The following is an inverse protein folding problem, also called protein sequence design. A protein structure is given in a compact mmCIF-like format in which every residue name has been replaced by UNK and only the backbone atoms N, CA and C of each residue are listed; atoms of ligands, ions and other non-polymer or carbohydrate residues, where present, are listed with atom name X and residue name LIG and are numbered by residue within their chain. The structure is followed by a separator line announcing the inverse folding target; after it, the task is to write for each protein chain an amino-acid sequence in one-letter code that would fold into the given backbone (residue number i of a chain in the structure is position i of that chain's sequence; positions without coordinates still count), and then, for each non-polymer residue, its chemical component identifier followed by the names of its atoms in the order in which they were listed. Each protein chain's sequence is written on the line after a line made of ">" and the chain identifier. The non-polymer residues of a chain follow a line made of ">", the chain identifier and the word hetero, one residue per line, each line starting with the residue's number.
data_IF_030590484504
#
_entry.id   IF_030590484504
#
_cell.length_a   1.000
_cell.length_b   1.000
_cell.length_c   1.000
_cell.angle_alpha   90.00
_cell.angle_beta   90.00
_cell.angle_gamma   90.00
#
_symmetry.space_group_name_H-M   'P 1'
#
loop_
_entity.id
_entity.type
_entity.pdbx_description
1 polymer ?
#
# COMPACT_ATOMS: atom_id res chain seq x y z
N UNK A 1 24.66 -18.77 12.14
CA UNK A 1 24.15 -18.65 10.35
C UNK A 1 25.23 -17.21 9.55
N UNK A 2 26.33 -18.01 8.82
CA UNK A 2 27.44 -16.77 8.38
C UNK A 2 26.90 -16.06 7.47
N UNK A 3 27.15 -14.51 7.81
CA UNK A 3 26.46 -13.56 7.36
C UNK A 3 27.60 -13.57 5.98
N UNK A 4 27.24 -13.58 4.83
CA UNK A 4 28.11 -13.58 3.63
C UNK A 4 28.01 -12.60 2.51
N UNK A 5 27.57 -11.22 3.48
CA UNK A 5 27.46 -9.98 3.09
C UNK A 5 29.11 -9.42 2.95
N UNK A 6 29.37 -9.13 1.99
CA UNK A 6 30.68 -8.17 1.89
C UNK A 6 30.18 -6.66 2.34
N UNK A 7 30.60 -5.92 3.47
CA UNK A 7 30.06 -4.56 3.54
C UNK A 7 30.61 -3.39 2.59
N UNK A 8 31.61 -3.71 1.54
CA UNK A 8 31.89 -2.80 0.54
C UNK A 8 31.10 -3.13 -0.40
N UNK A 9 29.97 -4.03 -0.20
CA UNK A 9 29.01 -4.17 -1.89
C UNK A 9 27.49 -4.19 -1.13
N UNK A 10 27.59 -3.66 0.52
CA UNK A 10 26.15 -3.46 0.95
C UNK A 10 25.75 -1.90 0.11
N UNK A 11 24.26 -1.69 0.10
CA UNK A 11 23.47 -0.60 -0.47
C UNK A 11 23.98 0.38 0.05
N UNK A 12 24.22 0.93 0.69
CA UNK A 12 24.76 2.06 1.77
C UNK A 12 25.80 2.29 1.50
N UNK A 13 27.06 1.44 1.26
CA UNK A 13 28.10 1.60 1.24
C UNK A 13 28.32 2.23 0.10
N UNK A 14 28.17 1.33 -1.22
CA UNK A 14 27.86 1.94 -2.71
C UNK A 14 27.04 3.13 -2.60
N UNK A 15 25.90 3.45 -1.87
CA UNK A 15 25.30 4.68 -2.08
C UNK A 15 26.05 5.63 -1.77
N UNK A 16 26.96 5.79 -0.54
CA UNK A 16 28.19 6.75 -0.16
C UNK A 16 28.88 7.10 -1.46
N UNK A 17 29.93 5.60 -1.95
CA UNK A 17 30.69 5.87 -2.71
C UNK A 17 30.17 6.37 -3.58
N UNK A 18 29.22 6.31 -4.55
CA UNK A 18 28.61 6.46 -5.78
C UNK A 18 27.97 8.50 -5.39
N UNK A 19 28.32 8.88 -3.71
CA UNK A 19 28.20 10.39 -3.65
C UNK A 19 26.54 10.60 -3.62
N UNK A 20 25.68 9.81 -3.19
CA UNK A 20 24.15 9.18 -3.11
C UNK A 20 24.22 9.98 -1.73
N UNK A 21 23.37 11.34 -1.66
CA UNK A 21 23.03 12.03 -0.50
C UNK A 21 22.06 11.04 0.57
N UNK A 22 22.36 10.36 1.29
CA UNK A 22 21.39 9.75 1.95
C UNK A 22 20.59 10.54 2.83
N UNK A 23 19.53 10.97 3.12
CA UNK A 23 18.48 11.52 3.74
C UNK A 23 18.32 11.45 5.58
N UNK A 24 17.58 10.18 5.86
CA UNK A 24 16.98 9.93 7.14
C UNK A 24 16.74 8.20 6.77
N UNK A 25 16.63 7.62 7.80
CA UNK A 25 16.13 6.28 7.87
C UNK A 25 14.45 6.77 8.05
N UNK A 26 13.43 5.43 7.11
CA UNK A 26 12.40 5.50 7.21
C UNK A 26 11.53 4.04 8.09
N UNK A 27 12.59 3.35 8.13
CA UNK A 27 12.03 1.61 8.63
C UNK A 27 13.54 0.96 8.95
N UNK A 28 13.02 -0.01 10.22
CA UNK A 28 14.67 -0.78 10.18
C UNK A 28 15.34 -1.04 8.85
N UNK A 29 14.92 -1.22 7.87
CA UNK A 29 15.28 -1.63 6.51
C UNK A 29 15.38 -0.99 5.81
N UNK A 30 14.81 0.24 6.10
CA UNK A 30 14.64 1.05 4.57
C UNK A 30 15.36 2.65 5.08
N UNK A 31 15.94 3.41 4.24
CA UNK A 31 16.72 4.80 4.12
C UNK A 31 16.07 5.23 2.77
N UNK A 32 15.97 6.49 2.66
CA UNK A 32 15.10 7.68 1.95
C UNK A 32 16.08 8.42 1.50
N UNK A 33 17.18 8.31 0.73
CA UNK A 33 18.03 9.16 0.14
C UNK A 33 17.59 9.92 -1.31
N UNK A 34 18.72 11.01 -1.61
CA UNK A 34 17.87 11.00 -3.27
C UNK A 34 18.36 10.43 -4.37
N UNK A 35 17.30 10.64 -5.08
CA UNK A 35 17.67 10.07 -6.65
C UNK A 35 18.60 10.56 -7.76
N UNK A 36 19.84 9.84 -7.96
CA UNK A 36 20.39 10.21 -8.97
C UNK A 36 20.18 10.69 -10.50
N UNK A 37 19.03 9.41 -10.61
CA UNK A 37 18.45 9.28 -12.09
C UNK A 37 17.44 10.68 -12.44
N UNK A 38 16.73 10.91 -11.32
CA UNK A 38 15.66 12.18 -11.79
C UNK A 38 15.68 13.10 -10.64
N UNK A 39 16.57 13.24 -9.78
CA UNK A 39 17.04 14.43 -9.10
C UNK A 39 15.76 14.91 -7.90
N UNK A 40 15.83 15.34 -7.36
CA UNK A 40 14.69 15.69 -6.20
C UNK A 40 14.68 16.88 -6.40
N UNK A 41 13.93 17.83 -5.44
CA UNK A 41 13.23 19.24 -4.76
C UNK A 41 14.29 19.60 -4.08
N UNK A 42 15.06 21.13 -4.69
CA UNK A 42 15.95 21.77 -3.95
C UNK A 42 15.05 22.75 -2.58
N UNK A 43 13.84 22.65 -3.13
CA UNK A 43 12.95 23.56 -2.15
C UNK A 43 12.72 23.09 -0.85
N UNK A 44 12.77 21.19 -0.58
CA UNK A 44 12.67 20.84 0.20
C UNK A 44 14.27 19.95 0.48
N UNK A 45 14.56 20.10 1.46
CA UNK A 45 15.77 19.36 1.43
C UNK A 45 15.51 18.29 1.88
N UNK A 46 14.48 17.63 3.16
CA UNK A 46 14.46 16.62 3.42
C UNK A 46 13.75 15.71 2.06
N UNK A 47 13.07 15.83 1.31
CA UNK A 47 12.36 15.28 0.37
C UNK A 47 13.26 14.66 -0.49
N UNK A 48 13.24 13.31 -0.46
CA UNK A 48 13.92 12.33 -1.43
C UNK A 48 12.45 10.74 -2.16
N UNK A 49 13.05 10.39 -3.38
CA UNK A 49 12.58 9.32 -3.61
C UNK A 49 13.04 7.99 -3.36
N UNK A 50 14.27 7.99 -3.39
CA UNK A 50 15.12 6.87 -3.47
C UNK A 50 15.34 5.77 -2.10
N UNK A 51 14.71 4.54 -2.17
CA UNK A 51 14.53 4.11 -0.71
C UNK A 51 15.55 2.84 -1.04
N UNK A 52 16.78 3.03 -0.09
CA UNK A 52 17.61 2.07 0.08
C UNK A 52 17.20 0.70 0.91
N UNK A 53 16.84 -0.36 0.81
CA UNK A 53 16.69 -1.69 1.60
C UNK A 53 18.09 -2.13 1.85
N UNK A 54 18.54 -2.08 3.04
CA UNK A 54 19.92 -2.53 3.70
C UNK A 54 19.45 -3.98 3.88
N UNK A 55 18.43 -5.10 3.61
CA UNK A 55 18.51 -5.99 3.89
C UNK A 55 18.44 -6.96 2.23
N UNK A 56 17.34 -6.27 1.50
CA UNK A 56 18.00 -6.59 0.12
C UNK A 56 18.97 -6.71 -0.73
N UNK A 57 20.17 -5.24 0.01
CA UNK A 57 20.92 -4.47 -0.77
C UNK A 57 20.95 -3.70 -2.46
N UNK A 58 19.31 -3.21 -2.24
CA UNK A 58 18.65 -3.03 -3.17
C UNK A 58 18.30 -2.05 -3.35
N UNK A 59 17.83 -1.20 -4.16
CA UNK A 59 17.05 0.03 -4.24
C UNK A 59 16.09 0.15 -5.27
N UNK A 60 14.93 1.28 -4.89
CA UNK A 60 13.88 1.39 -5.92
C UNK A 60 12.98 3.25 -5.67
N UNK A 61 13.41 3.77 -6.31
CA UNK A 61 12.91 4.90 -6.88
C UNK A 61 11.29 5.31 -6.54
N UNK A 62 10.39 5.73 -5.45
CA UNK A 62 9.26 5.54 -6.02
C UNK A 62 8.83 6.49 -6.81
N UNK A 63 9.43 7.61 -7.62
CA UNK A 63 9.48 8.34 -7.95
C UNK A 63 9.56 7.85 -9.80
N UNK A 64 10.89 7.66 -10.57
CA UNK A 64 10.92 7.45 -11.30
C UNK A 64 11.01 6.02 -12.17
N UNK A 65 10.98 5.17 -10.74
CA UNK A 65 10.63 3.50 -11.02
C UNK A 65 12.07 2.79 -11.25
N UNK A 66 13.23 3.42 -11.25
CA UNK A 66 14.35 3.52 -11.27
C UNK A 66 14.82 2.46 -10.18
N UNK A 67 15.25 0.64 -9.97
CA UNK A 67 15.61 -0.11 -8.96
C UNK A 67 16.39 -1.09 -9.46
N UNK A 68 17.13 -1.89 -8.47
CA UNK A 68 18.27 -2.76 -8.86
C UNK A 68 18.52 -3.22 -7.18
N UNK A 69 19.97 -3.54 -7.40
CA UNK A 69 20.85 -4.05 -6.77
C UNK A 69 22.07 -2.91 -6.38
N UNK A 70 22.63 -3.14 -5.41
CA UNK A 70 23.77 -2.32 -5.16
C UNK A 70 25.06 -2.35 -5.99
N UNK A 71 25.86 -3.35 -6.68
CA UNK A 71 26.27 -3.19 -7.82
C UNK A 71 26.02 -2.83 -9.48
N UNK A 72 24.39 -3.17 -8.98
CA UNK A 72 23.95 -2.60 -10.66
C UNK A 72 23.46 -1.02 -10.62
N UNK A 73 23.55 -0.53 -9.63
CA UNK A 73 23.19 0.83 -9.04
C UNK A 73 24.73 1.79 -9.26
N UNK A 74 25.71 0.88 -8.56
CA UNK A 74 27.12 1.74 -9.02
C UNK A 74 27.58 1.54 -10.27
N UNK A 75 27.62 0.65 -10.88
CA UNK A 75 27.52 -0.09 -12.56
C UNK A 75 26.49 1.47 -13.57
N UNK A 76 25.35 1.31 -13.00
CA UNK A 76 24.45 2.27 -14.01
C UNK A 76 25.23 4.03 -14.05
N UNK A 77 25.70 4.28 -12.59
CA UNK A 77 26.11 6.32 -12.34
C UNK A 77 27.44 5.84 -12.65
N UNK A 78 28.34 5.20 -13.06
CA UNK A 78 29.44 4.95 -13.75
C UNK A 78 29.78 4.73 -14.99
N UNK A 79 28.50 3.96 -15.69
CA UNK A 79 28.67 3.55 -17.32
C UNK A 79 29.50 2.62 -17.66
N UNK A 80 29.28 1.66 -16.51
CA UNK A 80 30.39 0.40 -16.55
C UNK A 80 29.31 -0.81 -16.46
N UNK A 81 30.18 -1.87 -16.95
CA UNK A 81 29.45 -3.45 -16.46
C UNK A 81 29.72 -3.70 -14.85
N UNK A 82 28.58 -4.88 -14.57
CA UNK A 82 28.62 -5.27 -13.40
C UNK A 82 29.40 -5.89 -12.85
N UNK A 83 30.42 -6.48 -13.19
CA UNK A 83 31.90 -7.29 -13.50
C UNK A 83 32.77 -6.24 -13.23
N UNK A 84 32.68 -4.63 -13.68
CA UNK A 84 33.62 -3.83 -13.52
C UNK A 84 33.35 -3.15 -12.27
N UNK A 85 32.14 -2.61 -11.97
CA UNK A 85 31.75 -2.45 -10.62
C UNK A 85 32.04 -3.07 -9.64
N UNK A 86 31.73 -4.56 -9.83
CA UNK A 86 32.38 -5.25 -8.35
C UNK A 86 33.59 -5.51 -8.35
N UNK A 87 34.62 -5.47 -8.94
CA UNK A 87 35.99 -5.25 -8.91
C UNK A 87 36.20 -3.76 -8.24
N UNK A 88 36.33 -2.94 -8.71
CA UNK A 88 35.90 -1.74 -8.53
C UNK A 88 35.44 -1.41 -6.66
N UNK A 89 34.35 -2.00 -6.49
CA UNK A 89 34.09 -2.04 -5.02
C UNK A 89 34.85 -2.64 -4.23
N UNK A 90 35.20 -3.89 -4.75
CA UNK A 90 36.05 -4.92 -3.81
C UNK A 90 37.75 -4.07 -3.95
N UNK A 91 37.88 -3.52 -4.50
CA UNK A 91 39.08 -2.79 -4.47
C UNK A 91 38.95 -1.40 -3.05
N UNK A 92 37.74 -1.14 -2.91
CA UNK A 92 37.62 0.07 -2.11
C UNK A 92 37.37 -0.24 -0.11
N UNK A 93 37.98 0.59 -0.35
CA UNK A 93 38.13 0.61 1.58
C UNK A 93 36.16 1.02 2.22
N UNK A 94 35.58 0.19 2.34
CA UNK A 94 34.10 0.30 2.85
C UNK A 94 34.23 1.35 3.96
N UNK A 95 33.09 2.28 3.83
CA UNK A 95 33.09 3.40 4.87
C UNK A 95 32.59 2.94 6.13
N UNK A 96 33.15 3.59 6.97
CA UNK A 96 32.81 3.62 8.32
C UNK A 96 31.03 3.85 8.56
N UNK A 97 30.24 2.66 7.80
CA UNK A 97 28.89 3.10 7.78
C UNK A 97 28.46 2.58 9.35
N UNK A 98 28.04 3.33 10.72
CA UNK A 98 27.39 2.94 12.18
C UNK A 98 27.01 1.73 11.75
N UNK A 99 27.24 0.24 12.54
CA UNK A 99 26.28 -0.72 12.67
C UNK A 99 25.28 -0.09 13.06
N UNK A 100 23.73 0.05 12.03
CA UNK A 100 23.07 -0.16 12.96
C UNK A 100 22.12 -1.79 13.29
N UNK A 101 22.48 -1.44 14.45
CA UNK A 101 21.70 -2.68 14.79
C UNK A 101 20.38 -2.63 14.69
N UNK A 102 19.99 -3.52 13.99
CA UNK A 102 18.85 -3.67 13.12
C UNK A 102 17.93 -4.72 14.11
N UNK A 103 17.55 -4.71 15.30
CA UNK A 103 16.78 -5.95 15.99
C UNK A 103 15.68 -6.10 15.23
N UNK A 104 15.51 -7.24 14.34
CA UNK A 104 14.53 -7.61 13.59
C UNK A 104 14.14 -8.51 14.63
N UNK A 105 12.32 -7.94 14.54
CA UNK A 105 11.26 -8.51 15.79
C UNK A 105 11.03 -9.86 14.72
N UNK A 106 11.01 -10.93 15.26
CA UNK A 106 10.54 -11.82 14.41
C UNK A 106 8.76 -11.78 14.11
N UNK A 107 8.50 -12.33 12.64
CA UNK A 107 7.45 -11.82 12.01
C UNK A 107 7.09 -13.13 11.52
N UNK A 108 5.53 -12.83 11.63
CA UNK A 108 4.59 -14.23 11.02
C UNK A 108 4.37 -14.30 9.46
N UNK A 109 4.42 -15.43 9.06
CA UNK A 109 3.78 -15.86 7.61
C UNK A 109 2.70 -15.30 7.68
N UNK A 110 2.07 -14.61 6.26
CA UNK A 110 0.83 -14.20 5.99
C UNK A 110 0.43 -15.48 6.41
N UNK A 111 -1.04 -15.53 7.21
CA UNK A 111 -2.07 -16.01 6.70
C UNK A 111 -3.24 -16.18 5.21
N UNK A 112 -3.49 -17.63 5.97
CA UNK A 112 -4.78 -17.69 4.60
C UNK A 112 -6.17 -16.61 4.40
N UNK A 113 -5.77 -16.64 2.97
CA UNK A 113 -7.43 -15.90 3.07
C UNK A 113 -8.99 -16.20 3.61
N UNK A 114 -9.08 -17.03 4.03
CA UNK A 114 -9.85 -17.52 4.71
C UNK A 114 -9.79 -17.30 6.51
N UNK A 115 -8.90 -17.52 6.75
CA UNK A 115 -8.45 -16.96 8.27
C UNK A 115 -8.35 -15.60 8.27
N UNK A 116 -7.62 -14.93 7.24
CA UNK A 116 -7.94 -13.18 7.67
C UNK A 116 -9.15 -12.76 7.37
N UNK A 117 -10.31 -13.80 6.70
CA UNK A 117 -11.45 -12.88 6.32
C UNK A 117 -12.58 -13.02 7.92
N UNK A 118 -12.27 -14.18 8.31
CA UNK A 118 -13.12 -14.78 9.62
C UNK A 118 -12.64 -14.27 10.54
N UNK A 119 -11.30 -13.53 10.57
CA UNK A 119 -10.64 -12.51 11.72
C UNK A 119 -11.28 -11.13 11.65
N UNK A 120 -10.90 -10.72 10.44
CA UNK A 120 -11.67 -9.21 10.53
C UNK A 120 -12.86 -9.19 10.29
N UNK A 121 -13.46 -10.19 9.86
CA UNK A 121 -15.29 -10.21 10.34
C UNK A 121 -15.53 -10.28 11.87
N UNK A 122 -15.05 -10.93 12.42
CA UNK A 122 -15.34 -10.82 13.98
C UNK A 122 -14.63 -9.56 14.49
N UNK A 123 -13.65 -9.16 13.93
CA UNK A 123 -12.89 -8.21 14.35
C UNK A 123 -13.76 -6.66 14.35
N UNK A 124 -14.22 -6.83 12.89
CA UNK A 124 -15.34 -5.21 12.66
C UNK A 124 -16.57 -5.21 13.41
N UNK A 125 -16.95 -6.56 13.53
CA UNK A 125 -18.20 -7.44 14.02
C UNK A 125 -18.34 -6.34 15.75
N UNK A 126 -16.66 -6.39 16.44
CA UNK A 126 -16.91 -5.65 17.99
C UNK A 126 -16.26 -4.35 17.85
N UNK A 127 -16.15 -3.65 16.65
CA UNK A 127 -15.58 -2.34 16.70
C UNK A 127 -17.29 -1.52 16.20
N UNK A 128 -17.29 -0.23 16.56
CA UNK A 128 -18.29 0.99 16.30
C UNK A 128 -17.95 1.71 15.48
N UNK A 129 -18.52 2.76 14.65
CA UNK A 129 -18.59 3.80 13.40
C UNK A 129 -18.75 4.89 14.25
N UNK A 130 -17.42 5.51 14.52
CA UNK A 130 -17.95 7.22 14.91
C UNK A 130 -19.00 7.70 13.98
N UNK A 131 -19.50 9.19 14.87
CA UNK A 131 -20.21 9.66 14.38
C UNK A 131 -19.81 10.93 12.64
N UNK A 132 -18.63 11.50 13.19
CA UNK A 132 -17.79 11.73 12.52
C UNK A 132 -17.69 11.11 11.12
N UNK A 133 -16.83 10.29 11.22
CA UNK A 133 -16.86 9.33 9.97
C UNK A 133 -17.83 8.91 9.09
N UNK A 134 -18.96 8.90 9.88
CA UNK A 134 -19.89 8.41 9.40
C UNK A 134 -20.67 9.49 8.77
N UNK A 135 -20.84 10.50 8.95
CA UNK A 135 -21.11 12.10 8.56
C UNK A 135 -19.82 12.00 7.15
N UNK A 136 -19.04 11.85 7.30
CA UNK A 136 -18.09 11.96 6.46
C UNK A 136 -18.04 10.86 5.23
N UNK A 137 -18.83 9.56 5.00
CA UNK A 137 -18.94 8.69 4.08
C UNK A 137 -20.35 9.02 3.46
N UNK A 138 -21.38 9.60 4.26
CA UNK A 138 -22.43 10.21 3.91
C UNK A 138 -21.83 11.63 2.92
N UNK A 139 -21.58 11.93 3.11
CA UNK A 139 -21.18 13.17 2.87
C UNK A 139 -20.44 12.94 1.23
N UNK A 140 -19.43 11.92 1.09
CA UNK A 140 -19.10 11.31 -0.23
C UNK A 140 -20.31 10.15 -0.71
N UNK A 141 -21.76 10.20 -0.14
CA UNK A 141 -22.12 9.58 -1.34
C UNK A 141 -23.20 8.29 -0.68
N UNK A 142 -22.31 7.87 -0.09
CA UNK A 142 -22.75 6.39 0.48
C UNK A 142 -24.34 6.75 1.75
N UNK A 143 -25.20 5.89 1.20
CA UNK A 143 -26.30 5.12 2.57
C UNK A 143 -25.69 4.48 3.36
N UNK A 144 -26.51 4.82 4.59
CA UNK A 144 -25.94 3.98 5.58
C UNK A 144 -26.49 2.53 5.53
N UNK A 145 -27.05 2.32 4.70
CA UNK A 145 -27.10 0.46 4.07
C UNK A 145 -25.81 -0.08 3.56
N UNK A 146 -25.45 0.83 2.65
CA UNK A 146 -24.39 0.82 2.25
C UNK A 146 -22.80 0.52 2.93
N UNK A 147 -22.93 1.84 3.71
CA UNK A 147 -22.19 1.98 5.18
C UNK A 147 -21.95 0.85 5.84
N UNK A 148 -22.65 0.26 5.98
CA UNK A 148 -23.10 -0.90 6.88
C UNK A 148 -22.65 -2.33 6.44
N UNK A 149 -23.38 -2.15 5.08
CA UNK A 149 -22.33 -3.67 4.03
C UNK A 149 -21.02 -3.52 3.80
N UNK A 150 -20.38 -2.27 3.94
CA UNK A 150 -19.02 -2.26 3.32
C UNK A 150 -18.07 -2.81 4.91
N UNK A 151 -18.43 -2.75 5.73
CA UNK A 151 -18.11 -2.59 7.20
C UNK A 151 -17.20 -1.44 8.00
N UNK A 152 -17.44 -0.57 7.41
CA UNK A 152 -16.62 0.56 7.74
C UNK A 152 -16.90 1.11 9.37
N UNK A 153 -15.65 0.57 9.99
CA UNK A 153 -15.50 1.13 11.19
C UNK A 153 -14.29 1.61 11.92
N UNK A 154 -14.80 2.28 13.32
CA UNK A 154 -13.43 3.11 13.56
C UNK A 154 -12.76 2.49 14.70
N UNK A 155 -11.49 3.25 14.10
CA UNK A 155 -9.83 2.37 15.17
C UNK A 155 -10.76 2.98 16.98
N UNK A 156 -10.55 1.85 17.44
CA UNK A 156 -10.20 2.35 18.41
C UNK A 156 -9.14 2.20 19.08
N UNK A 157 -8.60 3.25 20.05
CA UNK A 157 -7.66 3.86 20.10
C UNK A 157 -6.91 3.80 21.64
N UNK A 158 -8.43 3.22 22.73
CA UNK A 158 -8.11 3.17 24.03
C UNK A 158 -7.34 1.61 24.23
N UNK A 159 -6.51 1.47 25.03
CA UNK A 159 -5.50 0.45 25.02
C UNK A 159 -5.99 -0.91 25.20
N UNK A 160 -6.28 -0.37 26.83
CA UNK A 160 -7.86 -1.22 27.72
C UNK A 160 -8.56 -1.62 26.18
N UNK A 161 -9.20 -1.05 25.74
CA UNK A 161 -10.59 -1.28 24.91
C UNK A 161 -9.84 -2.40 23.98
N UNK A 162 -8.76 -2.07 23.08
CA UNK A 162 -7.93 -3.12 22.36
C UNK A 162 -7.91 -4.05 22.81
N UNK A 163 -6.85 -4.57 23.92
CA UNK A 163 -6.63 -5.47 24.76
C UNK A 163 -8.03 -6.44 25.04
N UNK A 164 -8.88 -6.15 25.45
CA UNK A 164 -10.43 -6.54 25.48
C UNK A 164 -10.83 -7.46 23.79
N UNK A 165 -11.03 -6.27 23.19
CA UNK A 165 -11.06 -6.95 21.66
C UNK A 165 -10.31 -8.06 21.48
N UNK A 166 -8.86 -7.61 21.27
CA UNK A 166 -8.25 -9.06 21.15
C UNK A 166 -8.16 -10.49 21.88
N UNK A 167 -8.49 -10.37 23.21
CA UNK A 167 -8.71 -11.36 24.18
C UNK A 167 -10.28 -12.13 23.60
N UNK A 168 -11.19 -11.33 23.68
CA UNK A 168 -12.73 -11.60 22.92
C UNK A 168 -12.48 -12.59 21.41
N UNK A 169 -11.78 -11.95 20.65
CA UNK A 169 -11.19 -12.61 19.75
C UNK A 169 -10.53 -14.15 19.87
N UNK A 170 -9.42 -14.36 20.57
CA UNK A 170 -9.39 -15.67 20.93
C UNK A 170 -9.82 -15.98 21.83
N UNK A 171 -10.48 -16.05 22.52
CA UNK A 171 -11.98 -16.64 23.48
C UNK A 171 -12.94 -16.91 22.54
N UNK A 172 -12.71 -16.46 21.23
CA UNK A 172 -14.12 -16.77 20.09
C UNK A 172 -12.98 -18.62 19.41
N UNK A 173 -12.12 -18.42 20.03
CA UNK A 173 -11.14 -19.75 18.96
C UNK A 173 -10.53 -18.75 17.95
N UNK A 174 -10.35 -17.25 17.36
CA UNK A 174 -9.79 -16.86 16.33
C UNK A 174 -8.14 -16.86 16.73
N UNK A 175 -7.34 -17.10 15.27
CA UNK A 175 -5.78 -17.10 15.92
C UNK A 175 -5.37 -16.24 15.01
N UNK A 176 -4.81 -14.67 15.78
CA UNK A 176 -4.60 -13.22 15.55
C UNK A 176 -3.04 -13.53 14.45
N UNK A 177 -2.17 -14.70 15.13
CA UNK A 177 -0.88 -14.82 14.22
C UNK A 177 -1.08 -15.08 12.94
N UNK A 178 0.04 -13.95 11.96
CA UNK A 178 0.11 -13.90 10.57
C UNK A 178 -1.11 -13.20 10.17
N UNK A 179 -1.99 -12.59 10.84
CA UNK A 179 -3.21 -11.63 10.58
C UNK A 179 -2.68 -10.15 10.75
N UNK A 180 -2.57 -9.94 9.14
CA UNK A 180 -1.84 -7.87 9.19
C UNK A 180 -2.46 -6.87 10.15
N UNK A 181 -2.11 -6.25 10.73
CA UNK A 181 -2.36 -5.49 11.53
C UNK A 181 -2.45 -5.67 13.46
N UNK A 182 -2.52 -7.14 13.58
CA UNK A 182 -2.32 -7.50 15.15
C UNK A 182 -0.78 -8.08 15.14
N UNK A 183 -0.50 -8.15 16.63
CA UNK A 183 1.18 -8.37 16.99
C UNK A 183 0.83 -8.53 18.38
N UNK A 184 2.05 -9.03 18.91
CA UNK A 184 2.24 -9.47 20.30
C UNK A 184 2.99 -8.47 20.83
N UNK A 185 2.49 -8.11 22.13
CA UNK A 185 3.42 -6.97 22.89
C UNK A 185 4.03 -7.76 24.10
N UNK A 186 5.00 -7.46 24.49
CA UNK A 186 6.10 -7.92 25.59
C UNK A 186 5.67 -6.99 26.66
N UNK A 187 5.51 -6.95 27.97
CA UNK A 187 5.26 -6.03 28.89
C UNK A 187 5.53 -7.00 30.05
N UNK A 188 6.55 -6.35 30.46
CA UNK A 188 7.28 -7.37 32.29
C UNK A 188 7.07 -9.10 31.72
N UNK A 189 6.50 -9.89 32.12
CA UNK A 189 6.70 -11.23 32.14
C UNK A 189 5.30 -11.79 30.92
N UNK A 190 4.88 -10.55 30.33
CA UNK A 190 3.46 -11.15 30.01
C UNK A 190 3.63 -10.43 28.44
N UNK A 191 2.97 -11.23 27.62
CA UNK A 191 2.33 -11.84 26.13
C UNK A 191 1.10 -11.12 26.09
N UNK A 192 0.75 -10.17 25.49
CA UNK A 192 -0.41 -9.93 24.78
C UNK A 192 -0.77 -9.61 23.47
N UNK A 193 -2.05 -9.50 22.69
CA UNK A 193 -1.99 -9.35 21.38
C UNK A 193 -2.25 -7.70 21.43
N UNK A 194 -2.04 -6.99 20.62
CA UNK A 194 -2.52 -5.64 20.33
C UNK A 194 -3.02 -5.67 19.05
N UNK A 195 -3.15 -4.40 18.21
CA UNK A 195 -3.30 -4.24 16.91
C UNK A 195 -3.38 -2.91 16.72
N UNK A 196 -2.65 -2.27 15.60
CA UNK A 196 -2.31 -1.11 14.85
C UNK A 196 -3.44 -0.27 15.06
N UNK A 197 -3.54 0.95 15.67
CA UNK A 197 -4.59 1.74 16.25
C UNK A 197 -4.06 3.35 15.86
N UNK A 198 -3.48 3.96 14.93
CA UNK A 198 -3.63 5.32 14.77
C UNK A 198 -5.63 5.74 14.61
N UNK A 199 -5.82 7.16 14.71
CA UNK A 199 -6.69 7.24 14.85
C UNK A 199 -7.19 7.58 13.02
N UNK A 200 -8.59 7.12 12.66
CA UNK A 200 -9.15 6.91 11.55
C UNK A 200 -10.19 5.70 11.68
N UNK A 201 -10.78 5.36 10.13
CA UNK A 201 -11.49 4.10 10.26
C UNK A 201 -11.20 3.57 8.78
N UNK A 202 -11.14 2.02 9.54
CA UNK A 202 -11.32 0.91 8.42
C UNK A 202 -11.78 0.75 7.07
N UNK A 203 -11.01 0.79 6.17
CA UNK A 203 -11.61 0.51 4.71
C UNK A 203 -11.66 -1.04 4.43
N UNK A 204 -12.54 -2.27 4.23
CA UNK A 204 -12.26 -3.50 3.94
C UNK A 204 -12.45 -3.60 2.46
N UNK A 205 -10.53 -4.25 2.32
CA UNK A 205 -10.58 -4.33 0.60
C UNK A 205 -10.91 -5.83 0.34
N UNK A 206 -11.81 -6.40 -0.59
CA UNK A 206 -12.16 -7.86 -0.88
C UNK A 206 -11.81 -8.17 -1.47
N UNK A 207 -11.37 -9.85 -2.27
CA UNK A 207 -11.30 -9.93 -2.83
C UNK A 207 -12.50 -10.78 -4.30
N UNK A 208 -12.51 -11.29 -5.09
CA UNK A 208 -13.57 -11.73 -5.97
C UNK A 208 -14.78 -12.64 -5.41
N UNK A 209 -14.80 -13.77 -3.90
CA UNK A 209 -15.27 -14.03 -3.28
C UNK A 209 -16.00 -13.31 -2.51
N UNK A 210 -15.39 -12.21 -2.15
CA UNK A 210 -16.73 -11.04 -1.24
C UNK A 210 -15.70 -11.10 0.04
N UNK A 211 -14.28 -12.22 0.24
CA UNK A 211 -13.62 -12.37 1.56
C UNK A 211 -12.87 -11.15 1.55
N UNK A 212 -12.87 -10.39 2.76
CA UNK A 212 -12.09 -9.35 3.56
C UNK A 212 -10.10 -10.20 3.45
N UNK A 213 -9.75 -9.76 2.94
CA UNK A 213 -8.38 -9.66 2.44
C UNK A 213 -6.98 -8.77 3.17
N UNK A 214 -7.80 -7.82 3.52
CA UNK A 214 -6.94 -6.87 4.22
C UNK A 214 -7.73 -5.43 4.24
N UNK A 215 -6.99 -4.59 4.64
CA UNK A 215 -8.29 -3.56 5.35
C UNK A 215 -6.94 -2.28 5.30
N UNK A 216 -7.36 -0.88 4.59
CA UNK A 216 -7.05 0.33 4.26
C UNK A 216 -7.51 0.89 5.89
N UNK A 217 -6.76 2.29 5.96
CA UNK A 217 -7.20 3.27 7.21
C UNK A 217 -6.89 4.33 6.21
N UNK A 218 -8.40 4.93 6.92
CA UNK A 218 -8.24 6.20 6.22
C UNK A 218 -8.38 6.90 7.43
N UNK A 219 -6.49 8.14 7.44
CA UNK A 219 -6.07 8.28 8.69
C UNK A 219 -7.28 9.53 9.35
N UNK A 220 -7.29 10.07 10.41
CA UNK A 220 -7.87 11.23 10.41
C UNK A 220 -7.21 12.75 10.61
N UNK A 221 -5.88 12.75 10.53
CA UNK A 221 -5.01 13.41 10.60
C UNK A 221 -4.02 12.97 8.99
N UNK A 222 -4.24 13.25 8.25
CA UNK A 222 -3.73 13.71 6.87
C UNK A 222 -2.45 14.23 6.08
N UNK A 223 -2.07 14.71 6.97
CA UNK A 223 -0.52 16.17 6.98
C UNK A 223 0.31 15.39 6.40
N UNK A 224 0.49 14.08 6.62
CA UNK A 224 1.65 13.63 5.74
C UNK A 224 0.86 12.48 4.58
N UNK A 225 0.11 11.64 5.25
CA UNK A 225 -0.53 10.32 4.36
C UNK A 225 -1.40 10.20 4.71
N UNK A 226 -2.62 10.06 3.58
CA UNK A 226 -4.37 10.05 4.00
C UNK A 226 -4.37 8.39 4.12
N UNK A 227 -4.07 7.71 3.55
CA UNK A 227 -4.30 6.08 3.31
C UNK A 227 -3.12 5.46 3.87
N UNK A 228 -3.06 4.43 5.38
CA UNK A 228 -2.16 3.46 5.01
C UNK A 228 -3.03 1.76 5.36
N UNK A 229 -2.07 1.33 5.33
CA UNK A 229 -2.32 -0.44 5.83
C UNK A 229 -2.40 -0.71 6.62
N UNK A 230 -4.01 -1.68 7.26
CA UNK A 230 -3.81 -2.30 8.47
C UNK A 230 -3.13 -3.53 8.32
N UNK A 231 -1.93 -2.94 8.90
CA UNK A 231 -0.01 -3.61 9.22
C UNK A 231 0.30 -3.76 10.13
N UNK A 232 1.23 -4.56 10.72
CA UNK A 232 1.92 -5.04 11.84
C UNK A 232 3.38 -5.61 11.36
N UNK A 233 3.90 -5.01 10.27
CA UNK A 233 5.22 -4.66 9.79
C UNK A 233 5.93 -4.54 10.64
N UNK A 234 6.88 -5.29 10.94
CA UNK A 234 8.10 -4.60 11.56
C UNK A 234 8.01 -4.38 13.32
N UNK A 235 6.64 -5.20 13.48
CA UNK A 235 6.36 -5.74 15.15
C UNK A 235 6.65 -6.99 15.71
N UNK A 236 6.60 -7.56 16.73
CA UNK A 236 7.18 -8.80 17.57
C UNK A 236 5.67 -9.70 16.87
N UNK A 237 5.65 -11.12 16.45
CA UNK A 237 4.47 -11.94 15.61
C UNK A 237 4.09 -11.19 14.82
N UNK A 238 4.55 -9.80 14.15
CA UNK A 238 3.28 -8.77 13.60
C UNK A 238 3.40 -9.40 12.14
N UNK A 239 2.78 -8.96 11.34
CA UNK A 239 2.64 -9.56 10.00
C UNK A 239 2.34 -8.36 9.27
N UNK A 240 2.73 -7.98 7.90
CA UNK A 240 2.92 -6.92 6.82
C UNK A 240 1.71 -7.38 5.63
N UNK A 241 0.89 -5.73 5.44
CA UNK A 241 -0.09 -6.01 4.94
C UNK A 241 0.63 -6.18 3.24
N UNK A 242 0.33 -6.78 2.41
CA UNK A 242 0.36 -6.30 1.15
C UNK A 242 -0.86 -5.43 0.32
N UNK A 243 -0.08 -4.68 -0.78
CA UNK A 243 -1.19 -3.92 -1.49
C UNK A 243 -1.98 -5.01 -2.86
N UNK A 244 -3.21 -5.55 -1.71
CA UNK A 244 -4.22 -5.99 -2.38
C UNK A 244 -4.79 -5.42 -3.55
N UNK A 245 -5.33 -6.36 -4.89
CA UNK A 245 -6.14 -5.55 -5.30
C UNK A 245 -7.69 -5.98 -5.07
N UNK A 246 -8.42 -5.26 -4.87
CA UNK A 246 -9.93 -4.57 -4.54
C UNK A 246 -11.14 -5.37 -5.25
N UNK A 247 -12.00 -6.05 -5.29
CA UNK A 247 -13.13 -6.18 -5.87
C UNK A 247 -13.98 -5.68 -5.79
N UNK A 248 -14.72 -4.75 -5.98
CA UNK A 248 -15.98 -3.87 -5.63
C UNK A 248 -17.81 -4.27 -7.04
N UNK A 249 -18.54 -5.09 -6.18
CA UNK A 249 -19.12 -5.47 -7.24
C UNK A 249 -19.15 -6.89 -7.51
N UNK A 250 -20.56 -7.32 -8.93
CA UNK A 250 -19.99 -9.00 -9.23
C UNK A 250 -19.33 -8.91 -10.36
N UNK A 251 -18.91 -10.37 -10.67
CA UNK A 251 -18.20 -10.27 -12.13
C UNK A 251 -18.76 -9.91 -13.67
N UNK A 252 -17.70 -9.41 -14.32
CA UNK A 252 -18.30 -8.72 -15.01
C UNK A 252 -17.57 -8.66 -16.05
N UNK A 253 -18.30 -8.34 -17.72
CA UNK A 253 -17.59 -8.20 -19.37
C UNK A 253 -16.46 -7.27 -18.85
N UNK A 254 -17.66 -6.25 -18.46
CA UNK A 254 -16.53 -4.95 -18.02
C UNK A 254 -16.01 -4.12 -16.89
N UNK A 255 -14.84 -3.98 -16.96
CA UNK A 255 -14.70 -3.78 -15.32
C UNK A 255 -14.31 -1.93 -15.39
N UNK A 256 -14.27 -1.17 -14.35
CA UNK A 256 -13.62 -0.19 -14.31
C UNK A 256 -12.18 -0.36 -13.19
N UNK A 257 -10.88 0.37 -13.51
CA UNK A 257 -10.06 0.41 -12.58
C UNK A 257 -9.43 1.93 -12.38
N UNK A 258 -9.80 1.70 -10.72
CA UNK A 258 -9.64 3.16 -9.91
C UNK A 258 -8.50 2.82 -8.92
N UNK A 259 -8.43 4.18 -8.36
CA UNK A 259 -7.36 4.40 -7.23
C UNK A 259 -8.07 4.05 -5.60
N UNK A 260 -7.54 3.24 -5.28
CA UNK A 260 -8.29 3.08 -3.44
C UNK A 260 -9.86 2.70 -3.80
N UNK A 261 -9.61 1.70 -2.88
CA UNK A 261 -10.55 0.98 -2.42
C UNK A 261 -12.44 1.89 -1.84
N UNK A 262 -11.72 2.80 -0.92
CA UNK A 262 -13.04 3.21 -0.63
C UNK A 262 -13.57 4.37 -1.73
N UNK A 263 -12.85 4.71 -3.05
CA UNK A 263 -13.35 5.78 -4.13
C UNK A 263 -13.79 4.35 -4.92
N UNK A 264 -13.46 3.19 -4.83
CA UNK A 264 -14.30 2.34 -5.89
C UNK A 264 -15.23 2.05 -4.88
N UNK A 265 -15.41 1.34 -4.07
CA UNK A 265 -16.96 1.28 -3.28
C UNK A 265 -17.86 2.43 -3.31
N UNK A 266 -17.66 3.80 -3.54
CA UNK A 266 -17.79 4.93 -3.64
C UNK A 266 -18.72 5.01 -5.44
N UNK A 267 -17.77 4.22 -6.23
CA UNK A 267 -18.04 5.04 -7.40
C UNK A 267 -19.04 3.46 -7.57
N UNK A 268 -18.74 2.43 -7.14
CA UNK A 268 -19.40 1.32 -7.09
C UNK A 268 -21.05 1.52 -6.95
N UNK A 269 -21.27 1.54 -5.74
CA UNK A 269 -22.89 2.11 -5.44
C UNK A 269 -23.64 3.33 -6.45
N UNK A 270 -23.13 4.36 -6.80
CA UNK A 270 -23.13 5.21 -7.86
C UNK A 270 -23.49 4.69 -8.91
N UNK A 271 -22.48 4.31 -9.87
CA UNK A 271 -22.93 3.87 -10.76
C UNK A 271 -23.36 2.30 -11.30
N UNK A 272 -22.92 1.69 -10.43
CA UNK A 272 -23.24 -0.07 -10.39
C UNK A 272 -22.62 -0.56 -11.94
N UNK A 273 -21.55 0.09 -11.88
CA UNK A 273 -20.81 -1.22 -12.42
C UNK A 273 -19.53 -1.71 -11.57
N UNK A 274 -18.84 -2.63 -12.01
CA UNK A 274 -18.12 -3.43 -11.47
C UNK A 274 -16.79 -2.60 -11.77
N UNK A 275 -16.11 -2.13 -10.15
CA UNK A 275 -14.76 -2.07 -9.82
C UNK A 275 -13.65 -2.81 -9.64
N UNK A 276 -12.38 -2.60 -9.86
CA UNK A 276 -11.01 -3.04 -9.25
C UNK A 276 -10.34 -1.81 -8.94
N UNK A 277 -10.13 -1.72 -7.75
CA UNK A 277 -9.29 -0.64 -6.79
C UNK A 277 -7.52 -0.98 -6.94
N UNK A 278 -6.70 -0.25 -6.73
CA UNK A 278 -5.28 -0.83 -6.73
C UNK A 278 -4.61 0.58 -5.67
N UNK A 279 -4.23 0.13 -4.79
CA UNK A 279 -3.68 0.99 -3.44
C UNK A 279 -2.47 2.01 -3.60
N UNK A 280 -2.46 2.85 -4.96
CA UNK A 280 -1.88 3.56 -5.11
C UNK A 280 -1.86 3.39 -6.91
N UNK A 281 -1.26 4.08 -7.72
CA UNK A 281 -1.19 3.99 -9.44
C UNK A 281 0.06 2.75 -9.37
N UNK A 282 0.89 2.62 -8.71
CA UNK A 282 1.54 1.20 -8.90
C UNK A 282 1.57 0.28 -8.35
N UNK A 283 0.36 0.10 -7.90
CA UNK A 283 0.18 -1.25 -6.80
C UNK A 283 -0.58 -2.16 -8.10
N UNK A 284 -0.41 -2.78 -8.72
CA UNK A 284 -1.22 -3.14 -10.36
C UNK A 284 -0.49 -5.07 -9.66
N UNK A 285 0.50 -5.08 -8.77
CA UNK A 285 0.30 -6.62 -8.60
C UNK A 285 -0.66 -8.04 -8.88
N UNK A 286 -0.58 -8.26 -9.77
CA UNK A 286 -2.23 -9.70 -9.75
C UNK A 286 -3.08 -9.03 -10.11
N UNK A 287 -3.44 -7.66 -11.03
CA UNK A 287 -4.36 -7.43 -11.29
C UNK A 287 -4.75 -7.90 -12.52
N UNK A 288 -3.91 -8.70 -13.10
CA UNK A 288 -4.78 -9.26 -14.63
C UNK A 288 -5.24 -10.91 -14.37
N UNK A 289 -4.96 -11.40 -13.13
CA UNK A 289 -5.14 -12.78 -12.49
C UNK A 289 -6.73 -12.09 -11.78
N UNK A 290 -6.85 -11.69 -11.13
CA UNK A 290 -8.15 -10.66 -10.96
C UNK A 290 -9.02 -11.04 -11.82
N UNK A 291 -8.69 -9.95 -12.84
CA UNK A 291 -9.67 -9.31 -13.89
C UNK A 291 -9.73 -10.83 -14.76
N UNK A 292 -9.31 -11.75 -15.11
CA UNK A 292 -9.01 -13.10 -15.55
C UNK A 292 -10.54 -13.73 -14.80
N UNK A 293 -10.15 -13.61 -13.52
CA UNK A 293 -11.32 -14.43 -12.28
C UNK A 293 -12.61 -13.91 -12.58
N UNK A 294 -12.50 -12.50 -12.95
CA UNK A 294 -13.72 -12.09 -13.00
C UNK A 294 -14.34 -12.03 -14.48
N UNK A 295 -13.84 -12.75 -15.13
CA UNK A 295 -14.40 -12.82 -16.50
C UNK A 295 -14.40 -11.79 -17.39
N UNK A 296 -13.11 -10.59 -17.32
CA UNK A 296 -13.38 -9.84 -18.00
C UNK A 296 -12.37 -9.67 -19.44
N UNK A 297 -13.57 -8.33 -20.67
CA UNK A 297 -12.82 -8.66 -21.60
C UNK A 297 -12.59 -6.88 -21.67
N UNK A 298 -13.16 -6.35 -21.54
CA UNK A 298 -13.26 -4.47 -21.11
C UNK A 298 -12.53 -4.16 -20.14
N UNK A 299 -11.42 -3.77 -20.06
CA UNK A 299 -11.13 -2.55 -18.91
C UNK A 299 -11.27 -1.11 -19.37
N UNK A 300 -11.90 -0.37 -18.51
CA UNK A 300 -11.72 0.81 -18.34
C UNK A 300 -11.00 1.55 -16.89
N UNK A 301 -9.66 2.14 -17.45
CA UNK A 301 -8.79 3.23 -16.18
C UNK A 301 -9.28 4.20 -16.26
N UNK A 302 -9.82 4.95 -15.41
CA UNK A 302 -10.05 5.68 -14.36
C UNK A 302 -9.71 6.29 -12.99
N UNK A 303 -8.45 6.25 -13.38
CA UNK A 303 -7.43 7.13 -12.49
C UNK A 303 -7.88 9.04 -12.54
N UNK A 304 -7.22 9.05 -11.01
CA UNK A 304 -7.74 10.35 -10.71
C UNK A 304 -7.24 11.33 -11.68
N UNK A 305 -7.85 12.84 -12.11
CA UNK A 305 -7.69 13.92 -12.88
C UNK A 305 -6.58 14.24 -13.00
N UNK A 306 -5.30 14.42 -11.86
CA UNK A 306 -4.20 14.86 -11.35
C UNK A 306 -3.28 13.91 -12.64
N UNK A 307 -4.29 12.67 -13.50
CA UNK A 307 -3.77 12.28 -14.63
C UNK A 307 -3.20 13.19 -15.42
N UNK A 308 -3.71 14.88 -15.72
CA UNK A 308 -3.96 15.77 -16.50
C UNK A 308 -2.38 16.50 -16.62
N UNK A 309 -1.74 16.59 -15.19
CA UNK A 309 -0.66 17.68 -14.66
C UNK A 309 0.48 16.63 -14.13
N UNK A 310 0.32 15.22 -13.18
CA UNK A 310 1.47 14.58 -13.25
C UNK A 310 1.88 13.55 -14.07
N UNK A 311 2.52 13.48 -14.68
CA UNK A 311 3.85 12.10 -15.08
C UNK A 311 3.73 11.58 -14.72
N UNK A 312 4.21 11.20 -13.45
CA UNK A 312 4.23 10.11 -13.20
C UNK A 312 3.30 8.95 -12.80
N UNK A 313 1.90 9.83 -12.68
CA UNK A 313 0.56 9.28 -12.78
C UNK A 313 0.19 8.82 -14.35
N UNK A 314 0.59 9.73 -15.45
CA UNK A 314 0.74 9.25 -16.39
C UNK A 314 1.30 8.01 -17.00
N UNK A 315 2.74 7.76 -16.55
CA UNK A 315 3.61 6.83 -16.78
C UNK A 315 3.13 5.43 -16.30
N UNK A 316 2.77 5.75 -14.77
CA UNK A 316 1.83 4.60 -14.15
C UNK A 316 0.80 3.41 -15.13
N UNK A 317 -0.40 4.66 -15.59
CA UNK A 317 -1.09 4.17 -16.02
C UNK A 317 -0.83 3.72 -17.79
N UNK A 318 0.33 4.58 -18.05
CA UNK A 318 0.57 3.77 -19.45
C UNK A 318 0.90 1.93 -19.39
N UNK A 319 2.03 2.09 -17.84
CA UNK A 319 2.54 0.45 -17.46
C UNK A 319 1.66 -0.12 -17.41
N UNK A 320 0.26 0.38 -16.85
CA UNK A 320 -0.76 -0.78 -16.52
C UNK A 320 -1.79 -0.40 -17.66
N UNK A 321 -1.73 0.21 -18.62
CA UNK A 321 -2.28 0.01 -19.64
C UNK A 321 -1.73 -0.84 -20.56
N UNK A 322 -0.20 -0.93 -20.84
CA UNK A 322 0.30 -1.82 -21.83
C UNK A 322 0.43 -3.67 -20.99
N UNK A 323 0.68 -3.43 -19.53
CA UNK A 323 0.44 -4.58 -19.01
C UNK A 323 -0.69 -5.64 -19.44
N UNK A 324 -2.11 -4.56 -19.60
CA UNK A 324 -3.35 -5.29 -19.57
C UNK A 324 -3.32 -6.04 -21.11
N UNK A 325 -3.42 -4.79 -22.11
CA UNK A 325 -3.37 -5.14 -23.49
C UNK A 325 -2.54 -6.22 -23.24
N UNK A 326 -0.98 -6.60 -23.30
CA UNK A 326 -0.59 -8.19 -23.32
C UNK A 326 -1.10 -8.98 -22.59
N UNK A 327 -1.77 -8.63 -21.79
CA UNK A 327 -3.12 -10.17 -20.87
C UNK A 327 -4.18 -10.15 -21.98
N UNK A 328 -4.42 -9.46 -22.96
CA UNK A 328 -5.20 -10.00 -23.83
C UNK A 328 -6.21 -9.12 -23.48
N UNK A 329 -6.76 -7.77 -22.81
CA UNK A 329 -7.61 -7.14 -22.81
C UNK A 329 -8.05 -5.99 -23.32
N UNK A 330 -9.21 -5.46 -23.64
CA UNK A 330 -9.55 -4.55 -24.79
C UNK A 330 -9.06 -3.61 -23.35
N UNK A 331 -8.48 -2.35 -23.24
CA UNK A 331 -8.29 -1.46 -22.49
C UNK A 331 -8.56 -0.14 -23.04
N UNK A 332 -9.09 0.76 -22.21
CA UNK A 332 -9.58 2.66 -22.69
C UNK A 332 -9.25 3.05 -21.22
N UNK A 333 -9.23 4.46 -21.60
CA UNK A 333 -9.08 5.35 -20.37
C UNK A 333 -10.08 5.94 -20.35
N UNK A 334 -10.61 6.25 -19.61
CA UNK A 334 -11.74 7.15 -19.22
C UNK A 334 -10.80 8.79 -18.32
N UNK A 335 -11.21 9.82 -19.16
CA UNK A 335 -11.37 11.09 -18.52
C UNK A 335 -12.64 12.44 -18.29
N UNK A 336 -12.68 13.06 -17.48
CA UNK A 336 -13.46 13.81 -17.46
C UNK A 336 -13.05 15.32 -17.11
N UNK A 337 -14.01 16.28 -16.87
CA UNK A 337 -13.74 17.42 -16.30
C UNK A 337 -13.55 17.68 -15.18
N UNK A 338 -12.08 18.06 -14.26
CA UNK A 338 -11.94 17.97 -13.54
C UNK A 338 -12.52 19.02 -12.63
N UNK A 339 -12.76 19.90 -12.68
CA UNK A 339 -14.00 21.02 -12.49
C UNK A 339 -15.58 20.39 -11.61
N UNK A 340 -15.52 18.97 -12.36
CA UNK A 340 -16.89 18.64 -12.08
C UNK A 340 -16.41 17.41 -10.51
N UNK A 341 -14.88 16.60 -10.47
CA UNK A 341 -14.66 16.22 -9.08
C UNK A 341 -13.23 15.86 -9.58
N UNK A 342 -12.45 15.68 -8.57
CA UNK A 342 -11.25 15.12 -8.47
C UNK A 342 -10.60 13.92 -8.54
N UNK A 343 -11.62 12.64 -8.05
CA UNK A 343 -11.75 11.13 -8.30
C UNK A 343 -12.92 10.74 -9.40
N UNK A 344 -12.91 9.78 -9.72
CA UNK A 344 -14.32 9.17 -10.63
C UNK A 344 -15.12 8.93 -9.29
N UNK A 345 -15.37 8.99 -8.33
CA UNK A 345 -16.22 8.78 -7.27
C UNK A 345 -17.00 10.30 -6.86
N UNK A 346 -16.13 11.42 -7.30
CA UNK A 346 -16.38 12.85 -6.61
C UNK A 346 -17.54 13.01 -8.09
N UNK A 347 -16.85 12.50 -9.49
CA UNK A 347 -17.28 12.67 -10.62
C UNK A 347 -19.04 12.11 -10.47
N UNK A 348 -19.01 10.79 -10.06
CA UNK A 348 -20.05 9.77 -10.32
C UNK A 348 -21.07 10.83 -9.46
N UNK A 349 -21.04 11.77 -7.93
CA UNK A 349 -21.45 12.21 -6.97
C UNK A 349 -22.04 13.16 -7.78
N UNK A 350 -21.20 14.27 -8.44
CA UNK A 350 -22.09 15.31 -9.12
C UNK A 350 -23.05 15.15 -9.83
N UNK A 351 -22.31 13.41 -11.02
CA UNK A 351 -23.54 13.58 -11.66
C UNK A 351 -24.77 12.85 -11.37
N UNK A 352 -24.99 12.51 -10.00
CA UNK A 352 -26.40 11.69 -9.24
C UNK A 352 -26.37 12.93 -8.93
N UNK A 353 -26.37 13.82 -8.47
CA UNK A 353 -26.43 15.28 -7.70
C UNK A 353 -27.36 16.28 -8.65
N UNK A 354 -26.60 16.11 -10.44
CA UNK A 354 -27.61 16.78 -11.24
C UNK A 354 -28.76 15.96 -11.71
N UNK A 355 -29.08 14.49 -11.32
CA UNK A 355 -30.17 13.81 -11.67
C UNK A 355 -31.07 14.06 -11.20
N UNK A 356 -31.47 14.57 -9.73
CA UNK A 356 -32.46 14.92 -8.67
C UNK A 356 -32.73 16.52 -8.58
N UNK A 357 -32.07 17.56 -9.19
CA UNK A 357 -32.55 18.70 -9.62
C UNK A 357 -33.33 18.28 -11.46
#
# INVERSE_FOLDING_TARGET
>A
MCDYRDPRLSILNVAQKSGIVILRQVSNEEFMARCPFCGDSEKNPKHGHLMLNIEKDAYHCTRCGEKGFAIGLYARLHRINNSEAFKELMNMIPETIPKIETKKMPQSPIASINERDKVYRAFLDKLTLKGEHLQNLIRRGLSWEEIGRNLYKSIPTIPQERLRICNELLQEGLNLNGIPGFFQVQKENQTYWDFYSDNGFFIPVRDIQGRIQGMQIRLDDDHERKYVWFSSRGKSSGTGAHAWIGVHGVPSKTVLVTEGPLKADIAHFLSRFTFVSVAGVDATKGIEQVLKELDTKRVFIAYDMDLKSNKNVQKAKERLEKKLIQAGFEVHTKTWDERLGKGIDDYLLWKKRQKVV
#
